data_IF_417147802491
#
_entry.id   IF_417147802491
#
_cell.length_a   1.000
_cell.length_b   1.000
_cell.length_c   1.000
_cell.angle_alpha   90.00
_cell.angle_beta   90.00
_cell.angle_gamma   90.00
#
_symmetry.space_group_name_H-M   'P 1'
#
loop_
_entity.id
_entity.type
_entity.pdbx_description
1 polymer ?
#
# COMPACT_ATOMS: atom_id res chain seq x y z
N UNK A 1 -0.26 -5.72 12.78
CA UNK A 1 -1.07 -5.01 14.19
C UNK A 1 -0.94 -6.08 15.15
N UNK A 2 -1.57 -7.17 15.55
CA UNK A 2 -1.24 -8.07 16.08
C UNK A 2 -0.37 -8.53 16.68
N UNK A 3 0.71 -8.86 15.78
CA UNK A 3 2.23 -9.44 15.88
C UNK A 3 3.13 -8.07 17.44
N UNK A 4 2.47 -6.90 17.06
CA UNK A 4 3.19 -5.91 17.91
C UNK A 4 2.51 -5.57 18.62
N UNK A 5 1.30 -6.18 19.08
CA UNK A 5 0.57 -6.03 20.36
C UNK A 5 1.13 -6.93 21.09
N UNK A 6 1.20 -8.33 20.93
CA UNK A 6 1.72 -9.29 20.93
C UNK A 6 3.13 -9.21 22.08
N UNK A 7 4.26 -8.42 21.18
CA UNK A 7 5.48 -8.55 21.65
C UNK A 7 5.20 -7.17 22.60
N UNK A 8 4.78 -6.03 22.37
CA UNK A 8 4.49 -5.40 23.45
C UNK A 8 3.84 -5.89 25.12
N UNK A 9 2.93 -6.51 24.39
CA UNK A 9 2.61 -7.31 26.37
C UNK A 9 3.27 -8.20 26.94
N UNK A 10 4.74 -8.70 26.21
CA UNK A 10 5.70 -9.85 26.13
C UNK A 10 4.94 -11.08 26.02
N UNK A 11 3.95 -11.74 25.10
CA UNK A 11 3.14 -12.48 24.69
C UNK A 11 3.96 -13.42 23.11
N UNK A 12 5.00 -13.62 23.94
CA UNK A 12 6.31 -14.17 23.01
C UNK A 12 5.54 -14.93 21.54
N UNK A 13 4.57 -16.43 21.87
CA UNK A 13 4.48 -16.91 21.13
C UNK A 13 3.24 -16.69 20.36
N UNK A 14 2.47 -15.79 20.47
CA UNK A 14 1.02 -15.21 19.72
C UNK A 14 2.23 -14.13 18.88
N UNK A 15 3.13 -13.60 18.90
CA UNK A 15 4.12 -12.53 18.27
C UNK A 15 4.68 -13.52 17.31
N UNK A 16 5.28 -14.92 17.25
CA UNK A 16 5.79 -15.41 16.30
C UNK A 16 4.93 -15.90 15.30
N UNK A 17 3.71 -16.52 16.06
CA UNK A 17 2.34 -16.81 15.28
C UNK A 17 2.00 -15.84 14.21
N UNK A 18 1.68 -14.89 14.95
CA UNK A 18 1.46 -13.69 13.96
C UNK A 18 2.51 -13.03 12.66
N UNK A 19 3.73 -13.19 13.58
CA UNK A 19 4.74 -13.07 12.63
C UNK A 19 5.13 -13.95 11.08
N UNK A 20 5.03 -15.16 11.28
CA UNK A 20 4.74 -16.52 10.20
C UNK A 20 3.62 -16.51 9.22
N UNK A 21 2.03 -16.32 10.16
CA UNK A 21 0.74 -15.58 9.30
C UNK A 21 1.37 -14.63 8.14
N UNK A 22 1.37 -13.37 8.52
CA UNK A 22 1.76 -12.27 8.00
C UNK A 22 2.81 -13.02 7.16
N UNK A 23 3.97 -12.95 6.75
CA UNK A 23 4.68 -13.98 5.83
C UNK A 23 3.86 -14.64 4.82
N UNK A 24 3.51 -15.31 5.39
CA UNK A 24 2.61 -16.66 4.13
C UNK A 24 1.62 -15.58 3.57
N UNK A 25 0.65 -14.77 4.55
CA UNK A 25 -0.33 -14.07 3.82
C UNK A 25 0.41 -12.89 2.74
N UNK A 26 1.35 -12.78 3.02
CA UNK A 26 2.00 -11.77 2.29
C UNK A 26 2.69 -12.68 1.15
N UNK A 27 3.56 -13.47 0.92
CA UNK A 27 3.90 -14.20 0.02
C UNK A 27 2.72 -15.05 -0.52
N UNK A 28 1.35 -15.49 -0.09
CA UNK A 28 0.26 -15.92 -1.23
C UNK A 28 -0.05 -14.60 -1.43
N UNK A 29 -0.49 -13.21 -1.90
CA UNK A 29 -0.69 -12.02 -1.75
C UNK A 29 -0.24 -11.53 -3.02
N UNK A 30 1.47 -11.40 -3.01
CA UNK A 30 2.54 -11.43 -4.04
C UNK A 30 2.37 -12.19 -5.45
N UNK A 31 1.77 -13.63 -5.26
CA UNK A 31 2.23 -15.02 -6.26
C UNK A 31 0.51 -14.53 -6.70
N UNK A 32 -0.55 -14.08 -6.32
CA UNK A 32 -1.68 -13.91 -6.81
C UNK A 32 -2.15 -12.43 -7.54
N UNK A 33 -1.49 -11.60 -6.81
CA UNK A 33 -1.89 -10.67 -7.12
C UNK A 33 -0.59 -9.56 -8.21
N UNK A 34 0.24 -10.03 -7.96
CA UNK A 34 1.23 -9.45 -8.01
C UNK A 34 2.43 -9.95 -9.52
N UNK A 35 2.26 -9.55 -10.19
CA UNK A 35 3.04 -10.08 -11.93
C UNK A 35 4.65 -9.83 -11.50
N UNK A 36 5.26 -10.87 -11.92
CA UNK A 36 6.72 -10.96 -12.23
C UNK A 36 7.59 -10.03 -12.41
N UNK A 37 6.80 -8.96 -13.25
CA UNK A 37 7.63 -7.28 -13.23
C UNK A 37 6.83 -6.33 -12.37
N UNK A 38 6.39 -6.78 -11.54
CA UNK A 38 6.19 -5.99 -10.35
C UNK A 38 4.72 -4.99 -10.85
N UNK A 39 4.20 -5.20 -11.66
CA UNK A 39 2.69 -4.61 -11.66
C UNK A 39 1.65 -5.68 -10.92
N UNK A 40 0.64 -4.75 -10.47
CA UNK A 40 -0.65 -4.93 -9.53
C UNK A 40 -1.78 -6.05 -10.92
N UNK A 41 -2.25 -6.82 -10.91
CA UNK A 41 -3.80 -7.36 -11.81
C UNK A 41 -4.51 -6.38 -11.67
N UNK A 42 -5.23 -5.70 -10.08
CA UNK A 42 -6.01 -4.56 -9.73
C UNK A 42 -5.57 -3.24 -10.61
N UNK A 43 -5.39 -2.67 -11.71
CA UNK A 43 -4.92 -1.11 -11.56
C UNK A 43 -5.96 -0.76 -11.44
N UNK A 44 -5.61 0.08 -10.25
CA UNK A 44 -6.73 1.14 -9.44
C UNK A 44 -5.93 2.06 -8.23
N UNK A 45 -6.54 2.94 -8.14
CA UNK A 45 -5.89 3.92 -7.16
C UNK A 45 -5.84 3.17 -5.97
N UNK A 46 -6.85 2.91 -5.80
CA UNK A 46 -6.97 1.77 -4.20
C UNK A 46 -6.27 0.52 -3.97
N UNK A 47 -5.71 0.18 -5.38
CA UNK A 47 -5.16 -1.05 -4.84
C UNK A 47 -3.76 -0.77 -5.27
N UNK A 48 -3.25 0.13 -5.13
CA UNK A 48 -1.77 0.63 -5.31
C UNK A 48 -1.50 1.15 -4.14
N UNK A 49 -2.81 2.44 -3.28
CA UNK A 49 -2.50 2.69 -1.79
C UNK A 49 -2.40 1.68 -1.08
N UNK A 50 -3.58 1.21 -0.94
CA UNK A 50 -3.35 -0.05 -0.18
C UNK A 50 -2.31 -0.99 0.39
N UNK A 51 -1.66 -1.87 -1.31
CA UNK A 51 0.12 -2.33 -1.19
C UNK A 51 0.90 -1.90 -0.94
N UNK A 52 1.49 -0.52 -0.95
CA UNK A 52 1.99 0.61 0.26
C UNK A 52 1.88 0.72 1.45
N UNK A 53 0.63 1.20 1.64
CA UNK A 53 0.29 1.55 2.99
C UNK A 53 0.75 0.32 4.02
N UNK A 54 0.12 -1.17 3.49
CA UNK A 54 0.65 -2.71 4.06
C UNK A 54 1.38 -3.09 3.66
N UNK A 55 2.62 -2.41 3.08
CA UNK A 55 3.80 -3.15 2.49
C UNK A 55 3.66 -4.64 2.19
N UNK A 56 3.32 -4.57 1.21
CA UNK A 56 2.90 -5.77 0.29
C UNK A 56 3.81 -6.45 -0.31
N UNK A 57 4.40 -5.48 -0.93
CA UNK A 57 5.76 -5.58 -1.95
C UNK A 57 6.98 -5.55 -1.34
N UNK A 58 8.21 -6.41 -2.18
CA UNK A 58 9.71 -5.81 -1.82
C UNK A 58 9.82 -4.25 -2.10
N UNK A 59 11.02 -3.57 -1.79
CA UNK A 59 11.27 -2.75 -2.25
C UNK A 59 11.76 -2.05 -3.41
N UNK A 60 12.07 -2.78 -4.29
CA UNK A 60 12.27 -2.48 -5.90
C UNK A 60 10.57 -2.27 -6.67
N UNK A 61 10.03 -2.87 -6.08
CA UNK A 61 8.42 -2.87 -6.64
C UNK A 61 7.82 -2.20 -5.73
N UNK A 62 7.84 -1.59 -4.62
CA UNK A 62 7.42 0.09 -4.04
C UNK A 62 7.03 1.24 -5.04
N UNK A 63 8.47 1.25 -5.59
CA UNK A 63 8.82 2.29 -6.38
C UNK A 63 7.72 2.28 -7.57
N UNK A 64 7.80 1.49 -8.73
CA UNK A 64 7.02 1.26 -9.66
C UNK A 64 5.50 1.27 -9.17
N UNK A 65 4.89 0.40 -8.03
CA UNK A 65 3.47 0.77 -7.85
C UNK A 65 2.97 2.28 -7.29
N UNK A 66 3.98 2.85 -6.66
CA UNK A 66 4.21 4.32 -6.41
C UNK A 66 3.72 5.20 -7.52
N UNK A 67 5.14 4.69 -8.65
CA UNK A 67 4.82 5.84 -9.90
C UNK A 67 3.53 5.37 -10.46
N UNK A 68 2.93 4.33 -10.83
CA UNK A 68 1.99 3.68 -11.27
C UNK A 68 0.33 4.59 -10.78
N UNK A 69 0.48 4.57 -9.10
CA UNK A 69 -0.34 5.80 -8.81
C UNK A 69 -0.69 6.69 -8.99
N UNK A 70 0.54 7.19 -9.27
CA UNK A 70 0.99 8.98 -9.80
C UNK A 70 0.62 9.55 -11.43
N UNK A 71 0.29 7.81 -11.71
CA UNK A 71 0.06 7.55 -13.36
C UNK A 71 -1.31 7.74 -13.50
N UNK A 72 -2.04 6.69 -12.62
CA UNK A 72 -3.39 6.69 -12.28
C UNK A 72 -4.25 8.42 -12.30
N UNK A 73 -3.51 8.80 -11.23
CA UNK A 73 -4.09 9.54 -10.90
C UNK A 73 -3.86 11.22 -12.35
N UNK A 74 -3.07 11.08 -13.13
CA UNK A 74 -2.71 12.07 -14.06
C UNK A 74 -3.64 11.60 -15.13
N UNK A 75 -4.26 10.33 -15.21
CA UNK A 75 -4.61 9.57 -16.56
C UNK A 75 -6.15 10.06 -15.99
N UNK A 76 -6.66 10.35 -14.50
CA UNK A 76 -7.81 10.86 -14.01
C UNK A 76 -8.03 12.68 -14.10
N UNK A 77 -7.24 13.22 -14.91
CA UNK A 77 -7.14 14.50 -14.20
C UNK A 77 -6.71 15.18 -13.25
N UNK A 78 -6.28 14.55 -12.01
CA UNK A 78 -5.98 14.66 -10.85
C UNK A 78 -6.87 14.19 -10.11
N UNK A 79 -8.38 13.54 -10.64
CA UNK A 79 -9.68 13.36 -9.87
C UNK A 79 -8.70 11.75 -8.84
N UNK A 80 -9.77 11.72 -7.71
CA UNK A 80 -9.48 10.60 -7.26
C UNK A 80 -10.38 9.67 -7.15
N UNK A 81 -10.51 8.52 -8.08
CA UNK A 81 -11.23 7.47 -8.33
C UNK A 81 -11.21 5.87 -7.19
N UNK A 82 -10.91 5.95 -5.57
CA UNK A 82 -10.85 5.71 -4.72
C UNK A 82 -12.15 5.59 -3.98
N UNK A 83 -12.27 4.59 -3.02
CA UNK A 83 -13.86 4.81 -1.75
C UNK A 83 -13.24 4.81 -0.70
N UNK A 84 -14.28 4.68 0.54
CA UNK A 84 -14.39 4.84 1.98
C UNK A 84 -12.38 4.31 2.53
N UNK A 85 -11.74 3.06 1.61
CA UNK A 85 -10.49 2.27 2.14
C UNK A 85 -9.43 2.84 1.54
N UNK A 86 -9.86 3.71 0.60
CA UNK A 86 -8.43 4.27 -0.24
C UNK A 86 -8.22 5.75 0.30
N UNK A 87 -9.32 6.45 -0.05
CA UNK A 87 -9.24 7.82 0.18
C UNK A 87 -8.54 8.26 1.43
N UNK A 88 -8.58 8.03 2.32
CA UNK A 88 -8.16 8.10 4.08
C UNK A 88 -6.83 8.59 4.33
N UNK A 89 -5.94 7.69 3.25
CA UNK A 89 -5.09 7.16 3.16
C UNK A 89 -3.57 7.55 1.84
N UNK A 90 -4.32 8.46 0.93
CA UNK A 90 -4.16 8.57 -0.29
C UNK A 90 -3.04 9.82 -0.13
N UNK A 91 -3.21 10.63 0.90
CA UNK A 91 -2.66 11.97 1.63
C UNK A 91 -1.48 11.70 2.05
N UNK A 92 -1.51 10.69 2.88
CA UNK A 92 -0.45 10.01 3.76
C UNK A 92 0.61 9.35 2.87
N UNK A 93 0.35 8.64 2.02
CA UNK A 93 0.87 7.46 0.65
C UNK A 93 1.96 8.31 -0.30
N UNK A 94 1.39 9.79 -0.28
CA UNK A 94 1.62 10.76 -1.11
C UNK A 94 2.52 11.43 -0.45
N UNK A 95 2.18 11.85 0.47
CA UNK A 95 3.70 12.26 1.72
C UNK A 95 4.76 11.26 2.05
N UNK A 96 4.78 10.02 2.44
CA UNK A 96 5.55 9.20 2.84
C UNK A 96 6.67 8.97 1.49
N UNK A 97 6.21 9.11 0.18
CA UNK A 97 6.86 9.22 -1.06
C UNK A 97 7.32 10.29 -1.83
N UNK A 98 7.10 11.64 -0.70
CA UNK A 98 7.71 12.80 -1.00
C UNK A 98 6.85 13.77 -2.13
N UNK A 99 5.39 13.51 -2.46
CA UNK A 99 4.66 14.11 -3.07
C UNK A 99 3.60 14.78 -2.34
N UNK A 100 4.24 15.34 -1.23
CA UNK A 100 3.34 16.28 -0.90
C UNK A 100 2.30 17.37 -1.82
N UNK A 101 3.17 18.19 -2.70
CA UNK A 101 2.67 19.08 -3.62
C UNK A 101 1.70 18.40 -4.22
N UNK A 102 1.33 17.16 -4.86
CA UNK A 102 0.24 16.59 -5.15
C UNK A 102 -0.63 15.71 -3.62
N UNK A 103 -0.33 15.93 -2.72
CA UNK A 103 -1.25 15.48 -1.66
C UNK A 103 -2.04 17.21 -1.36
N UNK A 104 -1.50 18.26 -1.30
CA UNK A 104 -2.18 19.22 -1.32
C UNK A 104 -2.92 19.68 -2.51
N UNK A 105 -2.51 19.03 -3.75
CA UNK A 105 -2.96 19.92 -4.91
C UNK A 105 -4.74 19.40 -4.81
N UNK A 106 -4.54 17.61 -4.78
CA UNK A 106 -5.74 16.96 -4.42
C UNK A 106 -6.76 17.65 -3.27
N UNK A 107 -6.22 18.12 -2.34
CA UNK A 107 -7.21 18.31 -1.35
C UNK A 107 -7.74 19.80 -1.63
N UNK A 108 -7.32 21.12 -2.35
CA UNK A 108 -7.57 22.13 -2.85
C UNK A 108 -7.91 22.41 -4.73
N UNK A 109 -8.09 21.54 -5.22
CA UNK A 109 -8.52 21.00 -6.53
C UNK A 109 -9.97 20.25 -6.81
#
# INVERSE_FOLDING_TARGET
LLRRIAEILGKNTDAKLYAELHGNIVQAFQNEFVTPNGRLISNTQTAHILVLLFELVKDDVKEKVFNRLIELLKENKNHLTTGFIGTPYLSSILTKFKRHDLACKLLFH
#
